data_IF_759843334797
#
_entry.id   IF_759843334797
#
_cell.length_a   1.000
_cell.length_b   1.000
_cell.length_c   1.000
_cell.angle_alpha   90.00
_cell.angle_beta   90.00
_cell.angle_gamma   90.00
#
_symmetry.space_group_name_H-M   'P 1'
#
loop_
_entity.id
_entity.type
_entity.pdbx_description
1 polymer ?
#
# COMPACT_ATOMS: atom_id res chain seq x y z
N UNK A 1 -65.87 9.39 38.34
CA UNK A 1 -66.84 8.94 37.45
C UNK A 1 -66.93 10.12 36.57
N UNK A 2 -66.43 10.94 35.46
CA UNK A 2 -65.70 9.93 34.33
C UNK A 2 -65.28 11.05 33.32
N UNK A 3 -64.38 11.24 32.23
CA UNK A 3 -63.88 10.42 31.83
C UNK A 3 -62.30 10.58 31.69
N UNK A 4 -61.41 9.43 31.49
CA UNK A 4 -59.67 8.96 31.25
C UNK A 4 -60.21 8.64 30.07
N UNK A 5 -60.24 9.22 28.83
CA UNK A 5 -60.38 7.90 27.58
C UNK A 5 -59.65 9.21 26.35
N UNK A 6 -58.88 8.79 25.66
CA UNK A 6 -58.94 9.07 24.13
C UNK A 6 -58.13 10.07 23.66
N UNK A 7 -56.36 10.10 24.49
CA UNK A 7 -55.66 10.74 23.57
C UNK A 7 -54.92 8.99 22.89
N UNK A 8 -55.33 8.87 21.49
CA UNK A 8 -54.75 7.88 20.79
C UNK A 8 -53.39 8.52 20.96
N UNK A 9 -52.15 7.65 20.70
CA UNK A 9 -50.82 8.08 20.23
C UNK A 9 -51.05 7.97 18.94
N UNK A 10 -50.43 8.92 17.96
CA UNK A 10 -50.44 8.52 16.65
C UNK A 10 -49.82 7.71 16.38
N UNK A 11 -50.55 6.97 15.98
CA UNK A 11 -50.14 5.22 15.85
C UNK A 11 -49.31 5.44 14.03
N UNK A 12 -47.86 5.78 13.78
CA UNK A 12 -47.75 6.29 12.56
C UNK A 12 -46.42 6.46 12.60
N UNK A 13 -45.81 6.76 13.28
CA UNK A 13 -44.33 7.15 13.98
C UNK A 13 -43.16 6.17 13.13
N UNK A 14 -43.00 4.73 13.33
CA UNK A 14 -41.95 4.24 13.71
C UNK A 14 -41.27 3.57 12.01
N UNK A 15 -42.74 3.40 11.27
CA UNK A 15 -41.87 3.01 9.70
C UNK A 15 -40.83 3.90 9.36
N UNK A 16 -41.15 5.55 9.70
CA UNK A 16 -40.32 6.42 8.65
C UNK A 16 -39.65 6.41 9.41
N UNK A 17 -38.86 6.35 10.26
CA UNK A 17 -37.81 6.66 11.25
C UNK A 17 -37.01 5.12 11.08
N UNK A 18 -37.50 3.87 10.82
CA UNK A 18 -37.13 3.11 10.42
C UNK A 18 -36.25 2.88 9.16
N UNK A 19 -37.22 3.10 7.99
CA UNK A 19 -36.93 3.60 6.62
C UNK A 19 -35.45 4.49 6.65
N UNK A 20 -35.81 5.41 7.57
CA UNK A 20 -34.61 6.51 7.27
C UNK A 20 -33.12 6.41 8.08
N UNK A 21 -33.41 5.54 9.14
CA UNK A 21 -31.95 4.58 9.99
C UNK A 21 -31.51 3.72 8.39
N UNK A 22 -32.49 2.59 7.99
CA UNK A 22 -31.55 1.81 6.70
C UNK A 22 -31.36 2.60 5.73
N UNK A 23 -31.62 3.84 5.39
CA UNK A 23 -31.69 4.64 4.31
C UNK A 23 -29.79 5.06 4.38
N UNK A 24 -29.54 5.80 5.45
CA UNK A 24 -28.38 6.22 6.08
C UNK A 24 -27.37 4.92 6.28
N UNK A 25 -27.21 3.38 6.77
CA UNK A 25 -27.13 2.69 7.06
C UNK A 25 -26.29 2.34 5.61
N UNK A 26 -26.96 1.97 4.43
CA UNK A 26 -26.90 1.76 3.36
C UNK A 26 -26.13 2.48 2.52
N UNK A 27 -26.12 3.90 2.56
CA UNK A 27 -25.44 5.01 2.26
C UNK A 27 -24.27 5.15 3.00
N UNK A 28 -24.22 4.78 4.19
CA UNK A 28 -22.40 4.42 4.74
C UNK A 28 -21.93 3.37 3.94
N UNK A 29 -22.82 2.03 4.50
CA UNK A 29 -22.47 0.86 3.70
C UNK A 29 -21.45 0.95 2.30
N UNK A 30 -22.24 1.76 1.50
CA UNK A 30 -21.74 2.36 0.16
C UNK A 30 -20.45 3.10 0.12
N UNK A 31 -20.38 3.62 0.85
CA UNK A 31 -19.70 5.15 0.92
C UNK A 31 -18.38 4.55 1.78
N UNK A 32 -18.22 3.91 2.91
CA UNK A 32 -17.46 3.08 3.68
C UNK A 32 -16.13 2.86 3.07
N UNK A 33 -16.44 1.78 1.57
CA UNK A 33 -15.24 1.49 0.72
C UNK A 33 -14.58 2.58 0.37
N UNK A 34 -14.91 3.70 0.08
CA UNK A 34 -14.35 4.94 -0.74
C UNK A 34 -13.96 5.73 0.30
N UNK A 35 -14.60 5.48 1.45
CA UNK A 35 -14.04 6.59 2.86
C UNK A 35 -12.37 6.20 3.56
N UNK A 36 -12.59 4.51 3.06
CA UNK A 36 -11.42 3.92 3.51
C UNK A 36 -10.05 4.11 3.61
N UNK A 37 -9.82 3.89 1.94
CA UNK A 37 -8.62 3.97 1.72
C UNK A 37 -8.51 5.58 1.72
N UNK A 38 -9.71 6.49 1.32
CA UNK A 38 -9.15 7.78 1.39
C UNK A 38 -8.56 8.32 3.23
N UNK A 39 -9.42 8.09 3.88
CA UNK A 39 -8.83 8.02 5.52
C UNK A 39 -7.26 7.43 5.63
N UNK A 40 -6.69 6.26 5.23
CA UNK A 40 -5.50 5.84 4.95
C UNK A 40 -4.62 6.94 4.78
N UNK A 41 -5.05 7.04 3.05
CA UNK A 41 -4.20 7.94 2.23
C UNK A 41 -3.31 9.48 3.25
N UNK A 42 -4.46 10.15 3.62
CA UNK A 42 -4.77 11.32 4.70
C UNK A 42 -3.89 10.91 5.60
N UNK A 43 -3.95 9.95 6.46
CA UNK A 43 -3.60 9.90 7.74
C UNK A 43 -1.85 9.75 7.02
N UNK A 44 -1.51 9.17 6.25
CA UNK A 44 -0.41 8.76 5.73
C UNK A 44 0.52 10.05 5.23
N UNK A 45 -0.52 10.70 4.44
CA UNK A 45 0.54 12.11 4.04
C UNK A 45 0.29 13.26 5.32
N UNK A 46 -0.32 12.62 6.05
CA UNK A 46 -0.20 13.85 7.52
C UNK A 46 0.99 13.12 8.72
N UNK A 47 1.18 11.49 8.61
CA UNK A 47 2.02 11.36 9.53
C UNK A 47 3.50 10.67 9.21
N UNK A 48 3.57 11.09 7.66
CA UNK A 48 4.58 10.27 6.86
C UNK A 48 4.80 9.00 6.87
N UNK A 49 3.87 8.05 7.30
CA UNK A 49 3.62 6.78 7.10
C UNK A 49 3.67 6.07 6.11
N UNK A 50 4.60 5.35 5.60
CA UNK A 50 4.77 4.65 4.41
C UNK A 50 3.29 3.96 4.08
N UNK A 51 3.09 4.36 3.19
CA UNK A 51 1.80 3.62 1.95
C UNK A 51 2.42 2.53 1.20
N UNK A 52 2.25 1.43 1.19
CA UNK A 52 2.34 0.28 0.72
C UNK A 52 1.97 0.21 -1.30
N UNK A 53 2.84 0.33 -1.80
CA UNK A 53 2.48 0.09 -3.29
C UNK A 53 3.46 1.55 -3.86
N UNK A 54 3.93 2.80 -2.86
CA UNK A 54 4.71 3.51 -3.34
C UNK A 54 5.97 3.46 -3.68
N UNK A 55 6.65 2.57 -2.93
CA UNK A 55 8.37 2.52 -3.19
C UNK A 55 8.40 1.05 -3.96
N UNK A 56 9.97 1.17 -4.58
CA UNK A 56 10.56 -0.22 -4.85
C UNK A 56 11.23 -0.54 -4.82
N UNK A 57 11.73 -1.66 -4.81
CA UNK A 57 13.25 -2.45 -4.54
C UNK A 57 13.57 -3.02 -5.47
N UNK A 58 14.48 -2.55 -6.32
CA UNK A 58 15.14 -3.20 -7.46
C UNK A 58 16.23 -3.79 -7.23
N UNK A 59 16.60 -5.11 -7.20
CA UNK A 59 17.80 -6.15 -6.85
C UNK A 59 18.32 -6.52 -8.48
N UNK A 60 20.20 -5.95 -8.57
CA UNK A 60 20.69 -6.30 -10.11
C UNK A 60 21.46 -6.92 -9.62
N UNK A 61 22.14 -8.15 -10.18
CA UNK A 61 23.33 -8.56 -9.92
C UNK A 61 24.17 -8.24 -11.48
N UNK A 62 25.21 -8.09 -10.89
CA UNK A 62 26.48 -7.57 -11.67
C UNK A 62 27.58 -8.28 -11.93
N UNK A 63 27.99 -8.42 -12.90
CA UNK A 63 29.11 -9.78 -12.78
C UNK A 63 31.30 -8.98 -12.19
N UNK A 64 30.69 -7.62 -12.44
CA UNK A 64 32.16 -6.65 -12.57
C UNK A 64 31.52 -5.51 -11.77
N UNK A 65 32.68 -5.18 -10.23
CA UNK A 65 32.43 -4.07 -9.51
C UNK A 65 32.53 -2.75 -10.77
N UNK A 66 33.29 -2.69 -11.80
CA UNK A 66 33.28 -1.36 -12.51
C UNK A 66 32.29 -1.22 -12.93
N UNK A 67 31.36 -2.06 -13.60
CA UNK A 67 30.12 -2.66 -14.24
C UNK A 67 28.78 -1.96 -13.45
N UNK A 68 28.77 -2.29 -12.30
CA UNK A 68 28.12 -1.89 -11.23
C UNK A 68 27.80 -0.54 -10.60
N UNK A 69 29.59 -0.02 -10.81
CA UNK A 69 29.27 0.85 -9.87
C UNK A 69 28.71 1.97 -11.78
N UNK A 70 28.94 1.58 -12.43
CA UNK A 70 28.99 2.72 -13.90
C UNK A 70 27.37 2.62 -14.03
N UNK A 71 26.68 1.30 -13.87
CA UNK A 71 24.99 1.38 -14.03
C UNK A 71 24.59 2.12 -12.19
N UNK A 72 25.35 2.20 -11.40
CA UNK A 72 24.54 2.76 -9.97
C UNK A 72 24.81 4.14 -10.82
N UNK A 73 25.87 4.52 -10.87
CA UNK A 73 25.99 6.17 -11.58
C UNK A 73 25.08 6.46 -12.44
N UNK A 74 24.87 6.05 -13.26
CA UNK A 74 23.67 6.14 -14.70
C UNK A 74 22.38 5.99 -13.90
N UNK A 75 22.00 5.46 -13.07
CA UNK A 75 20.87 5.12 -12.17
C UNK A 75 20.06 6.59 -11.88
N UNK A 76 21.03 6.76 -11.28
CA UNK A 76 21.33 8.19 -9.89
C UNK A 76 21.16 9.61 -10.86
N UNK A 77 22.14 9.04 -11.46
CA UNK A 77 22.02 10.73 -12.98
C UNK A 77 20.45 10.98 -13.39
N UNK A 78 19.99 9.72 -13.79
CA UNK A 78 18.61 9.90 -14.64
C UNK A 78 17.39 9.86 -13.70
N UNK A 79 18.35 10.27 -12.28
CA UNK A 79 16.84 9.95 -10.28
C UNK A 79 16.20 9.17 -10.73
N UNK A 80 16.51 7.67 -11.43
CA UNK A 80 15.80 6.69 -11.36
C UNK A 80 15.40 5.63 -9.65
N UNK A 81 16.22 6.43 -9.18
CA UNK A 81 16.34 5.50 -7.80
C UNK A 81 16.74 6.52 -7.01
N UNK A 82 16.37 6.84 -5.06
CA UNK A 82 16.97 7.61 -4.32
C UNK A 82 18.44 7.53 -4.55
N UNK A 83 18.92 5.76 -3.77
CA UNK A 83 20.03 5.29 -3.48
C UNK A 83 19.87 4.19 -4.20
N UNK A 84 21.27 3.78 -4.05
CA UNK A 84 21.93 2.84 -4.73
C UNK A 84 23.07 1.71 -3.85
N UNK A 85 22.73 0.98 -3.32
CA UNK A 85 23.94 0.43 -2.62
C UNK A 85 24.22 -0.85 -3.29
N UNK A 86 25.94 -0.86 -3.13
CA UNK A 86 26.56 -2.02 -3.98
C UNK A 86 27.34 -2.40 -3.09
N UNK A 87 26.71 -3.82 -2.90
CA UNK A 87 27.30 -4.99 -2.13
C UNK A 87 28.45 -5.78 -2.79
N UNK A 88 29.57 -5.75 -2.92
CA UNK A 88 30.46 -6.65 -3.56
C UNK A 88 30.75 -7.81 -2.37
N UNK A 89 31.29 -8.86 -3.32
CA UNK A 89 31.40 -10.43 -3.21
C UNK A 89 29.60 -11.39 -2.40
N UNK A 90 28.67 -10.83 -3.25
CA UNK A 90 27.69 -11.83 -2.78
C UNK A 90 28.25 -13.02 -3.54
N UNK A 91 28.47 -14.06 -3.06
CA UNK A 91 28.31 -15.39 -3.72
C UNK A 91 26.86 -15.88 -3.93
N UNK A 92 26.74 -16.42 -5.36
CA UNK A 92 25.38 -16.77 -6.08
C UNK A 92 24.78 -17.68 -6.40
N UNK A 93 24.42 -18.92 -5.65
CA UNK A 93 24.66 -20.42 -5.54
C UNK A 93 22.73 -20.60 -6.74
N UNK A 94 23.20 -21.19 -7.68
CA UNK A 94 22.44 -21.57 -8.94
C UNK A 94 22.42 -23.00 -9.51
N UNK A 95 21.28 -23.65 -9.82
CA UNK A 95 21.17 -24.99 -10.71
C UNK A 95 20.98 -24.52 -11.91
N UNK A 96 22.22 -24.82 -12.27
CA UNK A 96 22.33 -25.09 -13.82
C UNK A 96 22.70 -26.60 -14.35
N UNK A 97 22.12 -27.03 -15.43
CA UNK A 97 22.53 -27.83 -16.27
C UNK A 97 22.62 -29.54 -15.44
N UNK A 98 22.21 -29.45 -13.62
CA UNK A 98 21.94 -30.40 -12.64
C UNK A 98 23.15 -30.20 -12.19
N UNK A 99 23.78 -29.03 -12.30
CA UNK A 99 24.75 -28.89 -11.21
C UNK A 99 24.54 -27.67 -10.23
N UNK A 100 25.03 -27.70 -8.97
CA UNK A 100 24.97 -26.36 -8.70
C UNK A 100 26.40 -25.53 -8.89
N UNK A 101 26.34 -24.55 -9.18
CA UNK A 101 27.29 -23.59 -9.85
C UNK A 101 27.09 -22.36 -8.43
N UNK A 102 28.13 -22.30 -8.10
CA UNK A 102 28.46 -20.94 -7.34
C UNK A 102 29.24 -19.80 -8.06
N UNK A 103 29.09 -18.44 -8.22
CA UNK A 103 29.78 -17.18 -8.83
C UNK A 103 29.42 -16.08 -7.97
N UNK A 104 30.46 -15.70 -8.26
CA UNK A 104 30.69 -14.27 -7.56
C UNK A 104 30.45 -13.06 -8.00
N UNK A 105 29.12 -12.53 -7.80
CA UNK A 105 28.49 -11.86 -8.37
C UNK A 105 28.32 -9.92 -7.61
N UNK A 106 27.62 -9.31 -7.91
CA UNK A 106 27.79 -8.17 -7.12
C UNK A 106 26.21 -7.58 -7.00
N UNK A 107 25.53 -7.33 -5.80
CA UNK A 107 24.08 -7.28 -6.21
C UNK A 107 24.38 -5.30 -5.39
N UNK A 108 23.95 -5.54 -6.53
CA UNK A 108 22.60 -3.74 -6.76
C UNK A 108 21.42 -3.88 -5.86
N UNK A 109 21.33 -3.06 -4.83
CA UNK A 109 20.06 -2.77 -4.33
C UNK A 109 19.75 -1.52 -4.32
N UNK A 110 18.34 -0.96 -5.44
CA UNK A 110 18.06 0.15 -5.34
C UNK A 110 16.71 0.58 -5.16
N UNK A 111 16.38 1.58 -3.95
CA UNK A 111 14.98 1.86 -3.84
C UNK A 111 14.51 3.16 -4.70
N UNK A 112 13.27 3.26 -5.38
CA UNK A 112 12.98 3.82 -6.31
C UNK A 112 11.51 4.73 -5.82
N UNK A 113 10.87 5.13 -5.60
CA UNK A 113 9.54 5.83 -5.33
C UNK A 113 8.84 6.38 -6.42
N UNK A 114 7.57 5.76 -6.94
CA UNK A 114 7.18 5.71 -8.06
C UNK A 114 6.17 6.83 -8.09
#
# INVERSE_FOLDING_TARGET
MDRLDSLCPPAGYPRQFVLLCFLILTATFLMYPVLKPLSLQLQASVTGSYVSGTHSVVFVNCPNEQIARDIARAILDKKLAASVNILPKASSLYFWQGEIEETTEILLVGSSFR
#
